data_IF_286101335383
#
_entry.id   IF_286101335383
#
_cell.length_a   1.000
_cell.length_b   1.000
_cell.length_c   1.000
_cell.angle_alpha   90.00
_cell.angle_beta   90.00
_cell.angle_gamma   90.00
#
_symmetry.space_group_name_H-M   'P 1'
#
loop_
_entity.id
_entity.type
_entity.pdbx_description
1 polymer ?
#
# COMPACT_ATOMS: atom_id res chain seq x y z
N UNK A 1 9.27 12.75 -12.11
CA UNK A 1 9.55 11.40 -12.24
C UNK A 1 8.50 10.49 -11.56
N UNK A 2 8.87 9.72 -10.57
CA UNK A 2 8.08 9.32 -9.66
C UNK A 2 6.38 9.33 -9.61
N UNK A 3 5.78 9.95 -9.72
CA UNK A 3 4.26 10.50 -9.82
C UNK A 3 3.83 9.72 -10.98
N UNK A 4 4.24 10.79 -12.32
CA UNK A 4 3.72 10.20 -13.62
C UNK A 4 3.78 8.47 -13.45
N UNK A 5 4.96 8.09 -13.14
CA UNK A 5 5.29 6.90 -13.38
C UNK A 5 4.49 5.78 -12.56
N UNK A 6 4.17 6.25 -10.98
CA UNK A 6 3.47 5.81 -10.69
C UNK A 6 1.92 5.78 -10.68
N UNK A 7 1.71 6.48 -11.45
CA UNK A 7 -0.08 6.93 -11.29
C UNK A 7 -0.38 6.26 -13.08
N UNK A 8 0.76 5.72 -13.97
CA UNK A 8 0.37 5.26 -14.81
C UNK A 8 0.55 3.22 -14.58
N UNK A 9 1.28 3.50 -13.25
CA UNK A 9 1.04 1.70 -12.97
C UNK A 9 0.26 1.30 -12.41
N UNK A 10 -0.23 2.03 -11.68
CA UNK A 10 -1.62 1.98 -10.71
C UNK A 10 -2.48 2.21 -11.63
N UNK A 11 -2.76 2.68 -12.54
CA UNK A 11 -3.85 2.82 -13.44
C UNK A 11 -4.10 1.16 -13.62
N UNK A 12 -3.18 0.35 -14.16
CA UNK A 12 -3.46 -0.42 -14.34
C UNK A 12 -3.33 -1.97 -13.59
N UNK A 13 -2.94 -1.57 -12.18
CA UNK A 13 -2.75 -3.15 -11.39
C UNK A 13 -3.85 -2.51 -10.07
N UNK A 14 -4.24 -1.03 -10.04
CA UNK A 14 -4.71 -0.73 -8.37
C UNK A 14 -5.87 0.21 -9.06
N UNK A 15 -6.94 0.38 -9.64
CA UNK A 15 -7.62 1.40 -10.15
C UNK A 15 -8.81 2.05 -8.87
N UNK A 16 -8.28 2.91 -8.31
CA UNK A 16 -8.94 3.77 -7.25
C UNK A 16 -7.25 3.92 -6.02
N UNK A 17 -6.77 3.42 -6.13
CA UNK A 17 -4.95 4.38 -5.74
C UNK A 17 -4.42 5.24 -6.52
N UNK A 18 -4.07 6.34 -5.68
CA UNK A 18 -3.18 7.81 -5.82
C UNK A 18 -1.98 7.30 -5.99
N UNK A 19 -1.29 7.57 -6.84
CA UNK A 19 0.83 8.07 -6.32
C UNK A 19 0.61 8.87 -4.69
N UNK A 20 -0.31 9.57 -4.10
CA UNK A 20 -0.22 10.08 -2.97
C UNK A 20 -0.04 9.04 -1.71
N UNK A 21 -1.47 8.49 -1.92
CA UNK A 21 -1.90 7.33 -0.88
C UNK A 21 -0.20 6.51 -1.07
N UNK A 22 0.02 5.65 -1.79
CA UNK A 22 0.88 4.89 -2.42
C UNK A 22 1.87 5.42 -1.50
N UNK A 23 2.90 6.78 -1.86
CA UNK A 23 4.12 7.00 -0.79
C UNK A 23 3.75 6.72 0.60
N UNK A 24 2.73 6.78 0.84
CA UNK A 24 2.42 6.69 2.72
C UNK A 24 3.11 5.22 3.37
N UNK A 25 2.88 4.45 2.55
CA UNK A 25 3.06 2.55 2.02
C UNK A 25 4.56 2.65 1.95
N UNK A 26 5.38 3.52 1.53
CA UNK A 26 6.87 3.63 1.51
C UNK A 26 7.71 3.17 2.47
N UNK A 27 6.93 2.67 4.02
CA UNK A 27 7.66 2.51 5.02
C UNK A 27 7.47 0.97 5.05
N UNK A 28 6.34 0.51 4.44
CA UNK A 28 6.48 -0.88 4.35
C UNK A 28 7.48 -1.88 3.90
N UNK A 29 8.41 -2.05 4.80
CA UNK A 29 9.27 -3.19 4.52
C UNK A 29 8.79 -4.48 3.77
N UNK A 30 9.09 -5.03 2.81
CA UNK A 30 8.70 -6.94 2.81
C UNK A 30 10.48 -7.44 3.01
N UNK A 31 10.20 -8.47 3.54
CA UNK A 31 11.48 -9.33 3.68
C UNK A 31 10.61 -10.51 3.79
N UNK A 32 11.72 -10.98 2.52
CA UNK A 32 11.22 -12.60 2.50
C UNK A 32 12.35 -13.32 3.66
N UNK A 33 12.25 -14.25 4.06
CA UNK A 33 12.80 -14.82 4.92
C UNK A 33 13.21 -16.34 4.58
N UNK A 34 14.66 -16.58 4.64
CA UNK A 34 14.91 -18.17 4.52
C UNK A 34 15.38 -18.62 5.26
N UNK A 35 14.83 -19.94 5.71
CA UNK A 35 15.45 -20.98 6.54
C UNK A 35 15.11 -22.11 6.19
N UNK A 36 17.32 -22.72 6.55
CA UNK A 36 17.00 -24.03 5.87
C UNK A 36 16.80 -25.25 6.90
N UNK A 37 15.79 -25.74 6.24
CA UNK A 37 15.65 -27.54 7.12
C UNK A 37 16.26 -28.16 7.18
N UNK A 38 16.11 -29.06 8.23
CA UNK A 38 16.92 -30.45 8.19
C UNK A 38 16.75 -31.55 7.45
N UNK A 39 15.95 -31.05 6.14
CA UNK A 39 15.69 -31.69 5.67
C UNK A 39 16.56 -31.48 4.12
N UNK A 40 17.02 -30.16 4.18
CA UNK A 40 17.72 -29.35 3.35
C UNK A 40 16.77 -28.53 2.40
N UNK A 41 15.20 -28.30 2.82
CA UNK A 41 14.69 -27.80 1.82
C UNK A 41 14.40 -26.25 2.52
N UNK A 42 14.11 -25.35 1.76
CA UNK A 42 14.33 -23.68 2.36
C UNK A 42 12.50 -23.34 2.69
N UNK A 43 12.47 -23.10 3.80
CA UNK A 43 11.26 -22.89 4.06
C UNK A 43 11.24 -20.79 3.81
N UNK A 44 10.47 -20.83 2.81
CA UNK A 44 10.47 -18.99 2.71
C UNK A 44 9.14 -18.07 3.32
N UNK A 45 9.52 -17.47 4.36
CA UNK A 45 8.40 -16.51 5.10
C UNK A 45 8.25 -15.30 4.33
N UNK A 46 7.30 -14.96 3.49
CA UNK A 46 6.77 -13.44 2.98
C UNK A 46 6.71 -12.69 4.48
N UNK A 47 7.28 -11.98 4.78
CA UNK A 47 7.05 -10.86 5.81
C UNK A 47 7.10 -9.59 5.56
N UNK A 48 5.86 -8.89 6.42
CA UNK A 48 5.70 -7.93 5.36
C UNK A 48 5.21 -7.18 7.01
N UNK A 49 5.74 -5.35 7.57
CA UNK A 49 5.97 -4.85 8.52
C UNK A 49 4.54 -3.89 8.14
N UNK A 50 3.66 -3.88 9.51
CA UNK A 50 2.07 -3.19 9.11
C UNK A 50 2.59 -1.72 9.24
N UNK A 51 2.51 -0.90 8.44
CA UNK A 51 2.09 0.79 8.50
C UNK A 51 1.18 1.38 9.60
N UNK A 52 2.23 2.35 10.11
CA UNK A 52 1.35 3.19 10.91
C UNK A 52 0.02 3.50 10.60
N UNK A 53 -0.78 3.81 11.53
CA UNK A 53 -2.68 3.81 11.29
C UNK A 53 -2.75 5.05 10.34
N UNK A 54 -1.70 6.27 10.53
CA UNK A 54 -1.93 7.75 10.06
C UNK A 54 -1.17 7.69 8.55
N UNK A 55 -0.50 6.46 7.94
CA UNK A 55 -0.24 5.96 6.74
C UNK A 55 -1.17 5.24 6.33
N UNK A 56 -1.89 4.35 6.71
CA UNK A 56 -3.01 3.73 6.15
C UNK A 56 -4.31 4.29 5.85
N UNK A 57 -5.01 5.60 6.55
CA UNK A 57 -5.80 5.58 6.74
C UNK A 57 -6.22 6.82 5.09
N UNK A 58 -6.44 6.35 3.76
CA UNK A 58 -6.45 7.14 2.79
C UNK A 58 -7.56 8.75 3.38
N UNK A 59 -7.24 9.89 2.70
CA UNK A 59 -8.45 10.94 3.30
C UNK A 59 -9.66 10.71 2.84
N UNK A 60 -10.73 10.31 3.70
CA UNK A 60 -12.16 9.96 3.35
C UNK A 60 -12.52 11.00 2.71
N UNK A 61 -13.06 10.33 1.45
CA UNK A 61 -13.07 11.69 0.80
C UNK A 61 -14.62 12.64 1.19
N UNK A 62 -14.55 13.83 2.24
CA UNK A 62 -15.12 14.75 2.21
C UNK A 62 -16.39 14.42 1.95
N UNK A 63 -17.68 14.39 2.26
CA UNK A 63 -18.86 14.42 1.73
C UNK A 63 -19.07 15.88 1.21
N UNK A 64 -18.91 16.11 0.18
CA UNK A 64 -19.01 17.12 -0.40
C UNK A 64 -20.42 17.77 -0.09
N UNK A 65 -20.73 18.58 0.69
CA UNK A 65 -22.22 19.29 -0.01
C UNK A 65 -23.35 18.58 0.26
N UNK A 66 -24.37 18.29 1.19
CA UNK A 66 -26.09 18.33 1.70
C UNK A 66 -26.26 19.10 2.38
N UNK A 67 -25.66 20.92 2.42
CA UNK A 67 -26.66 21.16 3.09
C UNK A 67 -27.66 21.87 1.84
N UNK A 68 -29.02 21.10 2.14
CA UNK A 68 -30.19 21.70 0.80
C UNK A 68 -31.59 21.05 2.07
N UNK A 69 -31.80 21.90 2.11
CA UNK A 69 -33.00 22.21 2.49
C UNK A 69 -33.39 21.23 3.01
N UNK A 70 -34.59 20.92 4.41
CA UNK A 70 -35.94 20.94 4.94
C UNK A 70 -35.54 21.11 5.98
#
# INVERSE_FOLDING_TARGET
CLHVTLARRLHALAPGLTPRSVEKFAAMQMIDVHLPTTDGRELVLTRYTEPEPELVRPPCRGKAGSQLLG
#
